data_IF_704465457606
#
_entry.id   IF_704465457606
#
_cell.length_a   1.000
_cell.length_b   1.000
_cell.length_c   1.000
_cell.angle_alpha   90.00
_cell.angle_beta   90.00
_cell.angle_gamma   90.00
#
_symmetry.space_group_name_H-M   'P 1'
#
loop_
_entity.id
_entity.type
_entity.pdbx_description
1 polymer ?
#
# COMPACT_ATOMS: atom_id res chain seq x y z
N UNK A 1 -9.87 11.56 -13.97
CA UNK A 1 -8.76 12.03 -13.29
C UNK A 1 -7.19 10.71 -13.52
N UNK A 2 -6.30 12.32 -13.49
CA UNK A 2 -5.24 12.00 -13.79
C UNK A 2 -4.36 11.94 -12.14
N UNK A 3 -4.61 10.08 -11.62
CA UNK A 3 -3.88 10.35 -10.53
C UNK A 3 -2.76 10.27 -10.52
N UNK A 4 -2.27 11.17 -10.22
CA UNK A 4 -0.84 11.10 -9.89
C UNK A 4 0.32 9.72 -8.86
N UNK A 5 0.20 8.75 -9.42
CA UNK A 5 0.66 7.74 -8.68
C UNK A 5 2.04 8.20 -8.56
N UNK A 6 2.54 8.46 -7.87
CA UNK A 6 3.99 8.71 -7.02
C UNK A 6 4.44 7.56 -6.87
N UNK A 7 6.15 7.47 -7.45
CA UNK A 7 6.99 6.21 -6.61
C UNK A 7 8.10 6.60 -5.65
N UNK A 8 8.24 5.88 -5.38
CA UNK A 8 9.13 5.39 -4.39
C UNK A 8 10.32 4.62 -3.95
N UNK A 9 11.39 4.44 -4.31
CA UNK A 9 12.21 3.31 -3.86
C UNK A 9 11.58 3.02 -2.61
N UNK A 10 11.73 1.28 -2.29
CA UNK A 10 11.52 0.41 -1.09
C UNK A 10 12.88 0.79 0.16
N UNK A 11 12.78 1.66 1.01
CA UNK A 11 13.97 2.24 1.72
C UNK A 11 12.82 3.02 2.93
N UNK A 12 13.59 2.65 3.81
CA UNK A 12 12.97 3.79 5.22
C UNK A 12 13.43 5.59 5.19
N UNK A 13 14.48 5.22 4.61
CA UNK A 13 14.88 6.88 4.43
C UNK A 13 13.79 7.63 3.27
N UNK A 14 13.92 7.15 2.15
CA UNK A 14 13.29 7.31 0.88
C UNK A 14 11.51 7.49 1.36
N UNK A 15 11.13 6.67 1.89
CA UNK A 15 9.55 6.49 2.68
C UNK A 15 9.56 7.83 3.32
N UNK A 16 10.08 8.05 4.43
CA UNK A 16 10.52 9.00 5.35
C UNK A 16 10.26 10.84 4.75
N UNK A 17 11.05 10.80 3.77
CA UNK A 17 11.84 12.06 3.23
C UNK A 17 10.58 12.16 1.71
N UNK A 18 10.33 10.82 1.51
CA UNK A 18 9.37 11.27 -0.09
C UNK A 18 7.81 10.86 0.12
N UNK A 19 7.32 10.18 1.17
CA UNK A 19 5.84 10.04 1.07
C UNK A 19 5.44 11.18 2.27
N UNK A 20 4.32 11.54 1.94
CA UNK A 20 3.56 13.15 2.97
C UNK A 20 3.02 12.08 3.91
N UNK A 21 2.36 12.79 5.23
CA UNK A 21 1.79 12.47 6.16
C UNK A 21 0.25 13.10 5.66
N UNK A 22 -0.40 12.25 4.95
CA UNK A 22 -1.75 12.19 4.57
C UNK A 22 -2.20 11.24 4.29
N UNK A 23 -3.71 11.13 4.32
CA UNK A 23 -4.74 9.83 3.83
C UNK A 23 -4.45 9.99 2.58
N UNK A 24 -4.27 8.69 1.91
CA UNK A 24 -3.91 8.09 0.66
C UNK A 24 -4.25 6.61 0.35
N UNK A 25 -3.95 6.37 -0.81
CA UNK A 25 -3.61 4.92 -1.06
C UNK A 25 -2.12 4.22 -1.45
N UNK A 26 -1.61 3.23 -1.19
CA UNK A 26 -0.65 2.73 -1.52
C UNK A 26 -0.78 1.43 -2.12
N UNK A 27 0.62 1.00 -2.84
CA UNK A 27 0.63 -0.14 -3.48
C UNK A 27 2.51 -0.47 -3.55
N UNK A 28 2.89 -1.79 -2.89
CA UNK A 28 4.02 -2.13 -2.62
C UNK A 28 4.26 -2.97 -3.88
N UNK A 29 5.13 -2.61 -4.69
CA UNK A 29 5.82 -3.54 -5.76
C UNK A 29 7.12 -4.22 -5.94
N UNK A 30 6.93 -5.57 -6.07
CA UNK A 30 8.34 -5.87 -6.55
C UNK A 30 9.37 -5.64 -7.64
N UNK A 31 8.45 -5.54 -8.80
CA UNK A 31 8.96 -4.75 -9.61
C UNK A 31 9.95 -3.69 -10.06
N UNK A 32 11.03 -3.45 -10.59
CA UNK A 32 11.97 -1.96 -10.74
C UNK A 32 11.07 -1.32 -11.96
N UNK A 33 10.18 -1.24 -12.36
CA UNK A 33 9.02 -0.91 -13.33
C UNK A 33 8.16 0.37 -12.90
N UNK A 34 8.52 1.32 -13.50
CA UNK A 34 7.51 2.45 -13.55
C UNK A 34 5.96 2.54 -12.83
N UNK A 35 5.66 1.18 -13.62
CA UNK A 35 4.43 0.63 -13.60
C UNK A 35 4.19 -0.06 -12.19
N UNK A 36 3.25 -0.22 -11.39
CA UNK A 36 3.71 -1.32 -10.39
C UNK A 36 2.55 -2.63 -11.26
N UNK A 37 4.02 -3.42 -11.61
CA UNK A 37 3.65 -4.73 -12.49
C UNK A 37 4.33 -5.38 -11.13
N UNK A 38 3.55 -6.36 -10.89
CA UNK A 38 3.69 -7.63 -9.50
C UNK A 38 3.22 -6.84 -7.92
N UNK A 39 2.07 -6.37 -8.07
CA UNK A 39 1.78 -5.54 -6.43
C UNK A 39 1.91 -6.61 -5.38
N UNK A 40 2.86 -6.25 -4.48
CA UNK A 40 2.25 -7.78 -3.26
C UNK A 40 1.36 -7.28 -2.69
N UNK A 41 1.33 -5.90 -2.56
CA UNK A 41 0.26 -5.21 -1.38
C UNK A 41 -0.54 -4.07 -1.77
N UNK A 42 -1.42 -4.15 -1.30
CA UNK A 42 -2.38 -2.35 -2.02
C UNK A 42 -3.21 -2.28 0.05
N UNK A 43 -3.07 -1.04 0.18
CA UNK A 43 -3.61 -0.41 0.95
C UNK A 43 -4.06 0.85 1.06
N UNK A 44 -4.99 1.17 2.41
CA UNK A 44 -5.11 3.13 2.44
C UNK A 44 -4.43 2.91 4.13
N UNK A 45 -4.48 4.29 4.01
CA UNK A 45 -4.11 4.87 5.06
C UNK A 45 -4.36 6.22 5.19
N UNK A 46 -4.88 6.70 7.12
CA UNK A 46 -4.64 7.97 7.37
C UNK A 46 -3.67 8.63 7.44
N UNK A 47 -2.90 8.48 7.46
CA UNK A 47 -0.98 8.70 7.46
C UNK A 47 -0.39 7.84 6.38
N UNK A 48 0.23 8.06 5.17
CA UNK A 48 0.56 7.36 4.10
C UNK A 48 2.21 7.10 4.85
N UNK A 49 2.57 8.40 5.46
CA UNK A 49 4.06 7.47 6.07
C UNK A 49 4.08 6.88 7.18
N UNK A 50 3.65 7.30 8.38
CA UNK A 50 3.41 6.23 9.68
C UNK A 50 2.86 5.13 9.29
N UNK A 51 2.08 4.83 8.08
CA UNK A 51 1.81 3.29 8.04
C UNK A 51 2.74 2.27 6.97
N UNK A 52 3.44 3.24 6.22
CA UNK A 52 4.60 2.41 5.53
C UNK A 52 5.79 2.21 6.15
N UNK A 53 5.92 3.10 7.06
CA UNK A 53 7.02 2.95 8.04
C UNK A 53 6.89 2.18 9.09
N UNK A 54 5.63 1.72 9.98
CA UNK A 54 5.31 0.46 10.57
C UNK A 54 5.29 -0.81 9.41
N UNK A 55 5.26 -0.59 7.87
CA UNK A 55 5.30 -1.80 7.33
C UNK A 55 6.65 -2.12 7.05
N UNK A 56 7.88 -1.37 7.63
CA UNK A 56 9.26 -2.02 7.79
C UNK A 56 9.74 -2.87 9.00
N UNK A 57 8.86 -2.42 10.27
CA UNK A 57 8.94 -2.97 11.37
C UNK A 57 8.28 -4.46 11.22
N UNK A 58 7.12 -4.68 10.34
CA UNK A 58 7.02 -6.14 9.65
C UNK A 58 7.81 -6.67 8.81
N UNK A 59 8.68 -7.60 9.33
CA UNK A 59 9.89 -8.10 8.24
C UNK A 59 9.71 -9.01 7.02
N UNK A 60 8.40 -8.97 6.92
CA UNK A 60 7.46 -9.82 5.94
C UNK A 60 7.64 -9.33 4.46
N UNK A 61 7.42 -7.89 4.33
CA UNK A 61 8.09 -7.56 3.17
C UNK A 61 9.33 -7.31 2.52
N UNK A 62 10.32 -7.31 3.35
CA UNK A 62 11.65 -7.58 3.19
C UNK A 62 11.93 -8.83 2.08
N UNK A 63 11.23 -10.19 2.99
CA UNK A 63 10.82 -11.87 2.37
C UNK A 63 10.03 -12.07 0.84
N UNK A 64 9.28 -10.91 0.64
CA UNK A 64 8.43 -10.51 -0.50
C UNK A 64 9.49 -9.92 -1.93
N UNK A 65 10.63 -9.40 -1.24
CA UNK A 65 11.55 -8.65 -2.17
C UNK A 65 10.85 -7.33 -3.04
N UNK A 66 9.99 -6.76 -1.62
CA UNK A 66 9.23 -5.38 -1.73
C UNK A 66 10.85 -4.34 -2.62
N UNK A 67 10.35 -3.68 -3.94
CA UNK A 67 11.36 -2.70 -4.47
C UNK A 67 10.86 -1.47 -4.38
N UNK A 68 9.68 -1.04 -4.31
CA UNK A 68 8.69 -0.09 -5.10
C UNK A 68 7.75 0.50 -4.29
N UNK A 69 7.26 1.30 -3.50
CA UNK A 69 5.85 1.50 -3.26
C UNK A 69 5.74 3.43 -4.02
N UNK A 70 4.41 2.48 -4.68
CA UNK A 70 3.39 3.67 -5.10
C UNK A 70 2.52 4.20 -4.31
N UNK A 71 2.16 5.49 -4.37
CA UNK A 71 1.18 5.99 -3.75
C UNK A 71 0.63 7.25 -4.35
N UNK A 72 -1.07 7.37 -4.14
CA UNK A 72 -1.47 9.31 -4.29
C UNK A 72 -2.23 9.53 -2.88
N UNK A 73 -1.82 10.94 -2.67
CA UNK A 73 -2.03 11.49 -1.25
C UNK A 73 -3.00 12.28 -1.56
N UNK A 74 -3.17 12.81 -0.21
CA UNK A 74 -4.46 13.95 -0.18
C UNK A 74 -6.49 13.40 -1.05
N UNK A 75 -6.22 12.59 -0.41
CA UNK A 75 -7.05 11.85 -0.29
C UNK A 75 -8.18 11.98 0.85
N UNK A 76 -9.40 12.17 0.25
CA UNK A 76 -10.09 11.43 1.51
C UNK A 76 -9.90 10.32 1.80
N UNK A 77 -10.98 9.85 3.06
CA UNK A 77 -10.71 8.29 3.72
C UNK A 77 -11.60 7.56 2.63
N UNK A 78 -12.82 8.13 2.11
CA UNK A 78 -13.58 7.50 1.48
C UNK A 78 -13.05 7.39 -0.03
N UNK A 79 -12.09 8.26 -0.74
CA UNK A 79 -11.73 7.71 -1.94
C UNK A 79 -10.18 6.91 -1.32
N UNK A 80 -9.86 7.11 -0.54
CA UNK A 80 -8.98 6.12 0.00
C UNK A 80 -9.22 4.68 -0.53
N UNK A 81 -10.23 4.60 0.52
CA UNK A 81 -11.23 2.53 0.62
C UNK A 81 -11.63 2.70 -1.03
N UNK A 82 -11.72 3.70 -1.70
CA UNK A 82 -12.64 3.13 -2.79
C UNK A 82 -10.95 3.01 -3.75
N UNK A 83 -10.44 3.76 -3.99
CA UNK A 83 -8.99 3.58 -4.54
C UNK A 83 -8.50 1.89 -4.49
N UNK A 84 -7.91 2.02 -2.78
CA UNK A 84 -7.86 0.68 -2.30
C UNK A 84 -8.73 -0.19 -2.79
N UNK A 85 -9.77 -0.45 -2.94
CA UNK A 85 -10.90 -1.81 -3.52
C UNK A 85 -10.38 -1.66 -5.02
N UNK A 86 -10.59 -0.69 -5.52
CA UNK A 86 -10.12 -0.65 -7.33
C UNK A 86 -8.74 -1.59 -7.74
N UNK A 87 -7.59 -0.85 -6.95
CA UNK A 87 -6.40 -0.98 -7.42
C UNK A 87 -6.48 -2.68 -6.43
N UNK A 88 -7.23 -3.14 -5.62
CA UNK A 88 -7.06 -4.76 -4.85
C UNK A 88 -7.79 -5.38 -6.33
N UNK A 89 -8.95 -4.96 -7.07
CA UNK A 89 -9.20 -5.82 -7.75
C UNK A 89 -8.53 -5.39 -9.45
N UNK A 90 -7.69 -4.76 -9.38
CA UNK A 90 -7.02 -4.37 -10.74
C UNK A 90 -5.83 -4.83 -10.52
N UNK A 91 -4.88 -5.14 -9.73
CA UNK A 91 -3.75 -6.13 -9.51
C UNK A 91 -3.64 -7.28 -8.86
N UNK A 92 -4.88 -7.64 -8.15
CA UNK A 92 -5.17 -9.01 -7.60
C UNK A 92 -3.61 -9.12 -6.34
N UNK A 93 -3.49 -8.65 -5.46
CA UNK A 93 -2.51 -8.89 -4.58
C UNK A 93 -1.78 -9.96 -3.94
N UNK A 94 -0.74 -10.58 -4.20
CA UNK A 94 -1.14 -11.93 -2.78
C UNK A 94 -1.28 -11.39 -1.37
N UNK A 95 -0.85 -10.37 -0.96
CA UNK A 95 -0.94 -10.31 0.64
C UNK A 95 -2.23 -9.03 0.34
N UNK A 96 -3.34 -9.05 1.59
CA UNK A 96 -4.61 -8.73 1.15
C UNK A 96 -4.22 -7.92 2.79
N UNK A 97 -4.05 -6.64 2.57
CA UNK A 97 -3.65 -5.49 3.93
C UNK A 97 -5.02 -5.35 4.36
N UNK A 98 -6.33 -6.23 4.37
CA UNK A 98 -7.52 -6.82 5.29
C UNK A 98 -6.86 -6.95 6.81
N UNK A 99 -6.55 -5.91 7.17
CA UNK A 99 -6.78 -6.00 8.80
C UNK A 99 -7.82 -7.26 9.01
N UNK A 100 -7.57 -8.23 9.44
CA UNK A 100 -8.58 -9.34 10.02
C UNK A 100 -9.73 -8.98 10.25
N UNK A 101 -10.54 -9.03 9.39
CA UNK A 101 -12.22 -8.44 9.61
C UNK A 101 -12.99 -9.12 10.60
N UNK A 102 -13.28 -9.39 11.27
CA UNK A 102 -13.91 -10.06 12.31
C UNK A 102 -15.00 -10.70 11.84
N UNK A 103 -15.51 -11.09 10.30
CA UNK A 103 -15.94 -11.51 9.90
C UNK A 103 -15.69 -13.24 9.48
N UNK A 104 -13.85 -13.38 9.12
CA UNK A 104 -13.36 -14.43 9.28
C UNK A 104 -13.52 -15.54 10.50
N UNK A 105 -13.39 -14.99 11.88
CA UNK A 105 -13.79 -15.61 12.76
C UNK A 105 -14.94 -15.99 13.06
N UNK A 106 -16.36 -15.35 12.62
CA UNK A 106 -16.98 -16.38 12.41
C UNK A 106 -17.26 -17.69 11.65
N UNK A 107 -16.49 -18.20 10.19
CA UNK A 107 -16.58 -19.26 9.76
C UNK A 107 -15.63 -20.59 10.00
N UNK A 108 -14.78 -20.09 11.05
CA UNK A 108 -13.73 -20.87 12.31
C UNK A 108 -14.38 -21.47 13.59
N UNK A 109 -15.72 -21.08 13.80
CA UNK A 109 -16.18 -21.23 15.33
C UNK A 109 -17.48 -21.78 15.27
#
# INVERSE_FOLDING_TARGET
MKEDLRRTPWNRLAVRFRVPESTGVYLVGAGPGRLPRDVLLVGSATNLRARLLELFEHDDLSRLSARAVHWVADLSVEQARLAERLFSRRYDPPIRSEARSRYDDILAG
#
